data_IF_131765955180
#
_entry.id   IF_131765955180
#
_cell.length_a   1.000
_cell.length_b   1.000
_cell.length_c   1.000
_cell.angle_alpha   90.00
_cell.angle_beta   90.00
_cell.angle_gamma   90.00
#
_symmetry.space_group_name_H-M   'P 1'
#
loop_
_entity.id
_entity.type
_entity.pdbx_description
1 polymer ?
#
# COMPACT_ATOMS: atom_id res chain seq x y z
N UNK A 1 19.85 5.57 24.20
CA UNK A 1 18.11 5.17 24.10
C UNK A 1 18.43 3.73 24.12
N UNK A 2 17.09 3.02 24.76
CA UNK A 2 17.29 1.84 25.16
C UNK A 2 16.16 0.90 23.66
N UNK A 3 17.08 -0.22 23.54
CA UNK A 3 16.12 -0.62 22.19
C UNK A 3 15.03 -1.51 22.55
N UNK A 4 14.92 -1.62 23.89
CA UNK A 4 13.37 -2.15 24.38
C UNK A 4 12.37 -1.00 24.08
N UNK A 5 12.61 0.42 24.41
CA UNK A 5 11.48 1.53 24.06
C UNK A 5 11.41 1.94 22.79
N UNK A 6 12.20 1.19 21.99
CA UNK A 6 12.55 1.33 20.36
C UNK A 6 11.57 0.46 19.69
N UNK A 7 11.93 -1.03 20.36
CA UNK A 7 11.05 -2.13 20.06
C UNK A 7 9.47 -1.67 20.20
N UNK A 8 9.26 -1.23 21.86
CA UNK A 8 7.77 -0.58 22.44
C UNK A 8 7.28 0.41 21.22
N UNK A 9 7.56 1.33 20.64
CA UNK A 9 7.35 2.00 19.61
C UNK A 9 7.13 1.44 18.34
N UNK A 10 7.61 0.71 18.22
CA UNK A 10 7.37 -0.47 17.11
C UNK A 10 6.60 -0.94 16.80
N UNK A 11 6.29 -1.53 18.25
CA UNK A 11 4.52 -2.19 18.43
C UNK A 11 3.51 -1.30 18.24
N UNK A 12 3.54 -0.44 18.94
CA UNK A 12 2.71 0.79 18.86
C UNK A 12 2.24 1.27 17.65
N UNK A 13 3.29 1.36 16.89
CA UNK A 13 3.01 2.11 15.72
C UNK A 13 2.40 0.65 15.07
N UNK A 14 2.82 -0.83 14.79
CA UNK A 14 2.25 -1.37 14.04
C UNK A 14 0.67 -1.84 14.58
N UNK A 15 0.53 -1.86 15.54
CA UNK A 15 -1.00 -1.77 16.52
C UNK A 15 -1.77 -0.92 15.45
N UNK A 16 -1.66 0.46 15.30
CA UNK A 16 -1.83 1.49 15.13
C UNK A 16 -2.38 1.50 13.63
N UNK A 17 -1.38 0.65 12.76
CA UNK A 17 -1.15 0.49 11.24
C UNK A 17 -2.72 -0.67 11.45
N UNK A 18 -2.31 -1.14 12.27
CA UNK A 18 -3.28 -3.09 12.05
C UNK A 18 -4.84 -2.09 12.26
N UNK A 19 -5.32 -0.97 12.68
CA UNK A 19 -6.23 -0.92 13.73
C UNK A 19 -7.15 0.01 11.98
N UNK A 20 -8.28 -1.10 11.71
CA UNK A 20 -9.19 -0.33 10.27
C UNK A 20 -9.94 0.90 11.06
N UNK A 21 -10.35 1.03 12.20
CA UNK A 21 -10.75 1.73 12.74
C UNK A 21 -10.73 3.04 13.40
N UNK A 22 -9.39 3.05 13.43
CA UNK A 22 -8.22 4.00 13.86
C UNK A 22 -7.90 4.84 12.47
N UNK A 23 -7.42 3.94 11.24
CA UNK A 23 -7.66 4.52 10.06
C UNK A 23 -8.82 5.44 9.25
N UNK A 24 -9.68 4.85 9.37
CA UNK A 24 -11.45 5.05 8.84
C UNK A 24 -11.32 6.50 9.86
N UNK A 25 -11.01 6.34 11.03
CA UNK A 25 -11.58 7.70 11.31
C UNK A 25 -10.37 8.87 11.30
N UNK A 26 -9.18 8.35 10.92
CA UNK A 26 -8.11 9.25 10.61
C UNK A 26 -8.40 9.94 9.28
N UNK A 27 -9.14 9.35 8.31
CA UNK A 27 -9.23 9.73 7.41
C UNK A 27 -10.24 11.04 7.08
N UNK A 28 -11.38 11.30 8.60
CA UNK A 28 -11.97 12.68 8.70
C UNK A 28 -11.29 13.84 8.71
N UNK A 29 -11.71 15.00 7.83
CA UNK A 29 -11.44 16.22 8.31
C UNK A 29 -11.03 16.66 9.43
N UNK A 30 -11.91 16.39 10.53
CA UNK A 30 -12.36 17.16 11.89
C UNK A 30 -11.06 16.40 12.69
N UNK A 31 -10.73 15.11 12.29
CA UNK A 31 -10.03 14.79 12.91
C UNK A 31 -8.33 14.61 12.67
N UNK A 32 -8.61 14.92 11.09
CA UNK A 32 -7.10 15.05 10.76
C UNK A 32 -6.50 16.34 11.17
N UNK A 33 -7.65 17.51 11.14
CA UNK A 33 -7.53 19.09 11.39
C UNK A 33 -7.02 18.96 13.07
N UNK A 34 -7.59 18.07 14.22
CA UNK A 34 -7.27 17.92 15.37
C UNK A 34 -5.81 17.25 15.81
N UNK A 35 -5.37 15.89 14.90
CA UNK A 35 -3.89 15.86 14.89
C UNK A 35 -3.04 16.77 14.52
N UNK A 36 -3.26 17.24 13.51
CA UNK A 36 -2.26 18.47 13.31
C UNK A 36 -2.27 19.67 14.28
N UNK A 37 -3.53 20.22 15.02
CA UNK A 37 -3.27 20.70 15.88
C UNK A 37 -2.50 20.27 17.01
N UNK A 38 -2.78 19.17 17.50
CA UNK A 38 -2.29 18.37 18.50
C UNK A 38 -0.53 17.97 18.69
N UNK A 39 -0.22 18.01 17.20
CA UNK A 39 1.19 18.29 16.63
C UNK A 39 1.96 19.48 16.36
N UNK A 40 1.11 20.65 16.73
CA UNK A 40 1.55 21.53 16.59
C UNK A 40 2.44 22.14 15.46
N UNK A 41 1.59 21.66 14.62
CA UNK A 41 2.02 21.77 12.53
C UNK A 41 1.24 22.84 12.14
N UNK A 42 0.08 22.96 12.43
CA UNK A 42 -0.75 23.93 12.32
C UNK A 42 -1.96 24.03 14.14
N UNK A 43 -1.63 25.43 14.37
CA UNK A 43 -2.47 26.22 15.71
C UNK A 43 -3.82 26.51 15.33
N UNK A 44 -4.25 25.72 15.56
CA UNK A 44 -5.75 26.15 15.54
C UNK A 44 -6.41 27.32 16.37
N UNK A 45 -7.50 28.33 16.62
CA UNK A 45 -7.71 28.80 17.57
C UNK A 45 -8.94 28.21 18.41
N UNK A 46 -8.89 28.60 19.56
CA UNK A 46 -9.75 28.11 21.20
C UNK A 46 -11.04 27.54 20.05
N UNK A 47 -11.53 28.59 19.66
CA UNK A 47 -13.44 28.27 19.63
C UNK A 47 -13.41 27.26 18.12
N UNK A 48 -12.64 26.55 17.76
CA UNK A 48 -12.23 25.60 16.52
C UNK A 48 -12.40 24.12 17.29
N UNK A 49 -11.71 24.09 18.58
CA UNK A 49 -11.28 23.33 19.77
C UNK A 49 -12.33 23.08 20.30
N UNK A 50 -13.59 23.80 21.18
CA UNK A 50 -14.59 23.42 22.00
C UNK A 50 -15.30 22.19 21.68
N UNK A 51 -15.74 22.14 20.41
CA UNK A 51 -16.13 20.73 20.05
C UNK A 51 -15.56 19.62 20.66
N UNK A 52 -14.48 19.20 20.04
CA UNK A 52 -13.78 18.25 20.07
C UNK A 52 -13.38 17.41 21.20
N UNK A 53 -14.15 18.48 21.97
CA UNK A 53 -13.87 17.29 23.77
C UNK A 53 -15.44 16.33 23.62
N UNK A 54 -15.91 16.73 23.01
CA UNK A 54 -17.08 16.24 22.56
C UNK A 54 -17.64 15.29 21.39
N UNK A 55 -16.68 15.32 20.34
CA UNK A 55 -16.25 14.26 19.80
C UNK A 55 -15.96 12.66 19.97
N UNK A 56 -16.38 11.59 19.83
CA UNK A 56 -15.44 10.60 20.79
C UNK A 56 -14.98 10.09 19.82
N UNK A 57 -14.82 10.55 18.49
CA UNK A 57 -13.44 10.10 17.34
C UNK A 57 -12.14 10.89 17.48
N UNK A 58 -12.49 12.06 17.72
CA UNK A 58 -11.23 12.61 18.17
C UNK A 58 -10.46 12.61 19.52
N UNK A 59 -11.71 12.10 20.42
CA UNK A 59 -11.11 11.96 21.94
C UNK A 59 -10.37 10.13 21.61
N UNK A 60 -10.74 9.57 20.50
CA UNK A 60 -10.43 8.05 20.69
C UNK A 60 -8.83 8.43 19.73
N UNK A 61 -8.83 9.42 18.91
CA UNK A 61 -7.33 9.63 18.23
C UNK A 61 -6.54 9.96 19.12
N UNK A 62 -6.89 11.17 19.56
CA UNK A 62 -5.77 11.35 21.03
C UNK A 62 -5.46 10.63 21.88
N UNK A 63 -6.29 9.88 22.55
CA UNK A 63 -5.98 9.31 23.16
C UNK A 63 -4.85 7.97 23.28
N UNK A 64 -5.04 7.03 21.41
CA UNK A 64 -4.44 6.16 20.93
C UNK A 64 -2.48 7.14 20.86
N UNK A 65 -2.73 8.61 20.41
CA UNK A 65 -1.76 9.21 20.16
C UNK A 65 -0.85 9.38 21.34
N UNK A 66 -1.98 9.71 22.41
CA UNK A 66 -0.54 9.93 23.73
C UNK A 66 -0.11 8.92 24.22
N UNK A 67 -1.04 7.60 23.97
CA UNK A 67 0.22 6.10 24.44
C UNK A 67 0.98 6.20 23.40
N UNK A 68 1.06 6.32 21.58
CA UNK A 68 2.14 6.30 21.36
C UNK A 68 3.09 7.37 21.49
N UNK A 69 2.74 8.61 22.23
CA UNK A 69 3.61 9.75 22.58
C UNK A 69 4.08 9.36 24.16
N UNK A 70 3.51 8.84 24.63
CA UNK A 70 4.34 7.58 26.17
C UNK A 70 5.73 6.98 25.88
N UNK A 71 5.59 6.17 24.79
CA UNK A 71 6.62 5.29 23.87
C UNK A 71 7.33 5.70 23.62
N UNK A 72 7.54 7.02 22.68
CA UNK A 72 7.83 7.83 22.12
C UNK A 72 9.09 8.19 23.43
N UNK A 73 8.35 8.90 24.26
CA UNK A 73 9.13 10.00 24.81
C UNK A 73 10.19 9.23 25.78
N UNK A 74 9.61 7.66 26.27
CA UNK A 74 10.38 6.63 27.12
C UNK A 74 11.73 6.65 26.41
N UNK A 75 11.64 6.47 24.71
CA UNK A 75 12.69 6.29 23.76
C UNK A 75 13.56 7.61 23.53
N UNK A 76 13.07 8.47 23.99
CA UNK A 76 14.07 9.58 24.03
C UNK A 76 13.59 10.67 22.38
N UNK A 77 12.58 10.31 21.49
CA UNK A 77 11.99 10.46 20.20
C UNK A 77 10.83 11.26 20.37
N UNK A 78 10.34 12.14 19.43
CA UNK A 78 9.26 12.71 19.04
C UNK A 78 8.17 11.65 18.02
N UNK A 79 7.08 12.01 18.53
CA UNK A 79 6.01 11.47 17.52
C UNK A 79 6.20 11.18 16.21
N UNK A 80 6.29 10.27 15.45
CA UNK A 80 6.52 10.09 14.12
C UNK A 80 5.08 10.56 13.27
N UNK A 81 4.27 11.62 13.64
CA UNK A 81 3.47 12.28 12.80
C UNK A 81 2.82 11.69 11.24
N UNK A 82 3.77 12.22 10.64
CA UNK A 82 4.13 11.80 8.98
C UNK A 82 3.72 9.82 8.58
N UNK A 83 4.43 9.54 9.95
CA UNK A 83 4.56 7.87 9.62
C UNK A 83 2.66 7.75 10.25
N UNK A 84 2.46 8.15 10.79
CA UNK A 84 0.98 7.92 11.52
C UNK A 84 0.03 8.26 10.83
N UNK A 85 -0.15 9.15 9.75
CA UNK A 85 -0.77 10.19 8.61
C UNK A 85 -0.47 9.34 7.77
N UNK A 86 0.30 8.94 7.23
CA UNK A 86 0.24 8.20 6.34
C UNK A 86 -0.05 6.66 6.26
N UNK A 87 -0.49 5.87 7.48
CA UNK A 87 -0.93 4.88 7.98
C UNK A 87 0.63 4.05 7.71
N UNK A 88 1.68 4.38 7.65
CA UNK A 88 2.91 3.72 7.46
C UNK A 88 3.45 3.27 9.09
N UNK A 89 4.01 2.23 8.86
CA UNK A 89 4.69 1.63 10.03
C UNK A 89 6.36 1.95 10.20
N UNK A 90 7.10 2.44 9.13
CA UNK A 90 8.40 2.61 8.91
C UNK A 90 8.52 3.73 9.53
N UNK A 91 10.05 3.95 10.40
CA UNK A 91 10.84 4.82 11.22
C UNK A 91 12.26 5.09 10.92
N UNK A 92 12.48 5.89 10.22
CA UNK A 92 13.91 5.61 10.33
C UNK A 92 14.66 6.49 11.34
N UNK A 93 15.50 6.40 12.18
CA UNK A 93 16.14 6.45 13.24
C UNK A 93 17.30 7.38 13.32
N UNK A 94 17.77 8.26 13.71
CA UNK A 94 19.07 9.07 13.31
C UNK A 94 20.30 7.95 13.43
N UNK A 95 19.97 6.88 13.72
CA UNK A 95 21.21 6.21 13.87
C UNK A 95 21.79 5.23 12.40
N UNK A 96 20.54 5.44 11.65
CA UNK A 96 20.83 5.03 10.30
C UNK A 96 19.56 3.81 10.71
N UNK A 97 19.77 3.32 11.39
CA UNK A 97 18.52 1.50 11.56
C UNK A 97 17.19 1.97 12.07
N UNK A 98 16.18 1.16 11.17
CA UNK A 98 15.07 1.30 10.80
C UNK A 98 14.25 0.74 11.40
N UNK A 99 12.86 0.92 12.23
CA UNK A 99 11.63 0.11 12.95
C UNK A 99 10.51 0.30 11.88
N UNK A 100 10.62 -1.13 11.87
CA UNK A 100 9.13 -1.54 10.60
C UNK A 100 9.12 -2.97 10.76
N UNK A 101 8.08 -2.45 11.38
CA UNK A 101 6.49 -3.81 11.71
C UNK A 101 7.10 -4.29 12.95
N UNK A 102 7.63 -3.92 13.94
CA UNK A 102 7.99 -4.20 15.11
C UNK A 102 9.09 -4.26 15.54
N UNK A 103 9.98 -4.35 14.16
CA UNK A 103 11.63 -4.92 14.86
C UNK A 103 12.41 -3.67 14.39
N UNK A 104 13.72 -3.88 15.13
CA UNK A 104 14.64 -3.11 14.90
C UNK A 104 15.66 -3.70 13.44
N UNK A 105 15.12 -2.89 12.47
CA UNK A 105 16.23 -3.67 11.38
C UNK A 105 17.28 -2.25 11.70
N UNK A 106 18.80 -3.42 11.17
CA UNK A 106 19.95 -2.36 11.69
C UNK A 106 19.83 -1.72 10.07
N UNK A 107 20.53 -0.31 10.06
CA UNK A 107 20.94 -0.19 8.66
C UNK A 107 21.38 -1.23 7.48
N UNK A 108 20.38 -1.37 6.82
CA UNK A 108 21.13 -2.17 5.34
C UNK A 108 22.34 -1.46 5.37
N UNK A 109 23.28 -2.16 5.31
CA UNK A 109 25.28 -1.61 5.13
C UNK A 109 24.08 -1.38 4.08
N UNK A 110 23.95 0.22 3.18
CA UNK A 110 24.01 0.47 1.99
C UNK A 110 25.22 -0.20 1.01
N UNK A 111 24.34 -1.44 0.26
CA UNK A 111 24.86 -2.33 -0.30
C UNK A 111 24.92 -0.70 -1.62
N UNK A 112 26.13 -0.06 -1.32
CA UNK A 112 26.97 0.31 -2.16
C UNK A 112 27.17 -0.54 -3.74
N UNK A 113 26.45 -0.53 -4.94
CA UNK A 113 26.74 -1.17 -6.12
C UNK A 113 27.21 -2.13 -6.08
N UNK A 114 28.72 -2.16 -5.15
CA UNK A 114 29.52 -3.37 -5.09
C UNK A 114 29.31 -5.06 -4.72
N UNK A 115 27.94 -5.08 -4.23
CA UNK A 115 27.74 -6.35 -3.04
C UNK A 115 26.50 -7.31 -3.69
N UNK A 116 25.84 -6.45 -5.23
CA UNK A 116 24.98 -7.43 -5.10
C UNK A 116 25.04 -8.28 -5.47
N UNK A 117 24.83 -9.52 -5.35
CA UNK A 117 25.03 -11.11 -5.50
C UNK A 117 24.77 -10.74 -7.52
N UNK A 118 25.64 -11.30 -8.07
CA UNK A 118 25.51 -11.38 -10.14
C UNK A 118 23.92 -11.51 -10.05
N UNK A 119 22.65 -10.90 -10.40
CA UNK A 119 21.75 -10.79 -10.86
C UNK A 119 22.05 -11.85 -12.16
N UNK A 120 21.44 -11.97 -12.45
CA UNK A 120 21.66 -12.99 -14.19
C UNK A 120 21.19 -11.51 -14.90
N UNK A 121 22.40 -11.53 -15.96
CA UNK A 121 21.99 -10.10 -16.90
C UNK A 121 20.54 -10.15 -17.38
N UNK A 122 19.78 -8.90 -17.22
CA UNK A 122 18.59 -9.09 -17.59
C UNK A 122 18.46 -8.71 -18.83
N UNK A 123 18.46 -10.23 -19.80
CA UNK A 123 18.68 -10.34 -21.22
C UNK A 123 17.46 -9.08 -21.47
N UNK A 124 18.15 -7.90 -22.28
CA UNK A 124 17.05 -7.34 -23.10
C UNK A 124 16.45 -7.63 -24.28
N UNK A 125 16.75 -9.21 -24.85
CA UNK A 125 16.07 -9.47 -25.75
C UNK A 125 14.80 -10.54 -25.19
N UNK A 126 14.62 -10.67 -23.81
CA UNK A 126 13.67 -11.35 -22.68
C UNK A 126 12.23 -10.48 -23.58
N UNK A 127 12.02 -9.57 -22.90
CA UNK A 127 10.55 -9.20 -23.51
C UNK A 127 10.60 -9.13 -24.92
N UNK A 128 11.10 -8.64 -25.88
CA UNK A 128 11.46 -8.62 -26.95
C UNK A 128 10.70 -10.37 -27.42
N UNK A 129 11.15 -11.10 -26.91
CA UNK A 129 10.29 -12.93 -27.15
C UNK A 129 9.15 -12.78 -26.69
N UNK A 130 8.75 -12.46 -25.30
CA UNK A 130 7.56 -12.12 -25.10
C UNK A 130 6.56 -11.39 -25.61
N UNK A 131 6.90 -9.93 -25.99
CA UNK A 131 5.83 -9.64 -27.16
C UNK A 131 6.26 -10.27 -28.72
N UNK A 132 6.80 -10.85 -29.41
CA UNK A 132 7.13 -11.86 -30.70
C UNK A 132 5.69 -13.01 -30.36
N UNK A 133 5.68 -13.43 -28.70
CA UNK A 133 5.09 -14.50 -28.69
C UNK A 133 3.66 -13.90 -28.30
N UNK A 134 3.66 -13.01 -27.40
CA UNK A 134 1.80 -12.34 -27.79
C UNK A 134 1.24 -11.83 -28.99
N UNK A 135 2.35 -11.43 -30.03
CA UNK A 135 1.69 -10.94 -31.13
C UNK A 135 1.71 -12.51 -31.92
N UNK A 136 2.07 -13.36 -31.89
CA UNK A 136 2.16 -14.90 -32.42
C UNK A 136 0.60 -14.97 -31.78
N UNK A 137 0.64 -15.30 -30.88
CA UNK A 137 -0.75 -16.16 -30.12
C UNK A 137 -1.92 -15.09 -30.49
N UNK A 138 -2.07 -13.80 -30.70
CA UNK A 138 -3.08 -13.17 -31.13
C UNK A 138 -3.37 -13.09 -32.38
N UNK A 139 -2.25 -13.73 -33.16
CA UNK A 139 -3.11 -13.69 -34.65
C UNK A 139 -3.43 -14.95 -34.81
N UNK A 140 -3.20 -16.10 -34.23
CA UNK A 140 -3.74 -17.60 -33.72
C UNK A 140 -4.98 -17.34 -33.78
N UNK A 141 -5.21 -16.81 -32.49
CA UNK A 141 -6.73 -16.39 -32.21
C UNK A 141 -7.52 -15.91 -33.05
N UNK A 142 -7.03 -14.90 -34.09
CA UNK A 142 -7.65 -14.50 -35.03
C UNK A 142 -7.93 -14.95 -36.36
N UNK A 143 -6.99 -16.39 -36.60
CA UNK A 143 -7.21 -16.92 -37.24
C UNK A 143 -8.09 -17.77 -37.14
N UNK A 144 -8.00 -18.77 -35.95
CA UNK A 144 -9.39 -19.91 -35.29
C UNK A 144 -9.88 -19.31 -35.23
N UNK A 145 -10.89 -18.20 -34.89
CA UNK A 145 -12.07 -17.46 -35.13
C UNK A 145 -12.35 -16.70 -36.47
N UNK A 146 -11.67 -16.61 -37.32
CA UNK A 146 -12.09 -16.41 -38.74
C UNK A 146 -12.55 -18.12 -39.36
N UNK A 147 -11.96 -19.07 -39.00
CA UNK A 147 -12.06 -20.41 -39.64
C UNK A 147 -13.17 -21.02 -38.99
N UNK A 148 -13.38 -20.55 -37.65
CA UNK A 148 -14.54 -21.31 -36.57
C UNK A 148 -15.97 -20.13 -37.38
N UNK A 149 -15.97 -18.68 -38.06
CA UNK A 149 -16.92 -18.30 -38.58
C UNK A 149 -17.37 -19.01 -40.19
N UNK A 150 -16.54 -19.52 -40.47
CA UNK A 150 -16.28 -19.69 -42.33
C UNK A 150 -17.00 -21.58 -41.97
N UNK A 151 -16.78 -21.81 -41.04
CA UNK A 151 -17.02 -23.40 -40.56
C UNK A 151 -18.59 -23.42 -40.21
N UNK A 152 -18.84 -22.07 -39.65
CA UNK A 152 -20.28 -22.48 -38.98
C UNK A 152 -21.17 -21.49 -39.93
N UNK A 153 -20.86 -20.58 -41.21
CA UNK A 153 -21.81 -20.62 -42.44
C UNK A 153 -21.61 -21.90 -43.12
N UNK A 154 -20.61 -22.72 -43.30
CA UNK A 154 -20.61 -23.70 -44.17
C UNK A 154 -22.05 -24.80 -43.83
N UNK A 155 -21.77 -25.08 -42.33
CA UNK A 155 -23.30 -25.52 -41.94
C UNK A 155 -24.51 -25.36 -41.60
N UNK A 156 -24.66 -23.73 -41.66
CA UNK A 156 -25.93 -23.14 -41.89
C UNK A 156 -26.27 -23.16 -43.09
N UNK A 157 -25.08 -23.48 -44.08
CA UNK A 157 -25.68 -23.33 -45.41
C UNK A 157 -26.13 -24.80 -46.19
N UNK A 158 -25.47 -25.75 -45.51
CA UNK A 158 -26.19 -26.94 -45.64
C UNK A 158 -27.64 -27.34 -45.21
N UNK A 159 -27.70 -26.96 -43.68
CA UNK A 159 -28.96 -27.04 -43.05
C UNK A 159 -30.05 -26.38 -44.16
N UNK A 160 -29.97 -25.41 -44.48
CA UNK A 160 -30.68 -24.52 -45.44
C UNK A 160 -30.61 -25.38 -46.79
N UNK A 161 -30.45 -25.47 -47.47
CA UNK A 161 -30.30 -26.72 -48.93
C UNK A 161 -30.84 -27.92 -48.38
N UNK A 162 -31.08 -28.62 -47.14
CA UNK A 162 -31.21 -29.41 -47.04
C UNK A 162 -33.06 -29.91 -46.68
N UNK A 163 -33.30 -28.32 -46.09
CA UNK A 163 -34.56 -27.86 -45.88
C UNK A 163 -35.11 -27.80 -46.89
N UNK A 164 -34.58 -27.27 -48.10
CA UNK A 164 -35.43 -26.73 -49.05
C UNK A 164 -35.57 -28.10 -50.14
N UNK A 165 -34.70 -29.09 -49.87
CA UNK A 165 -34.94 -30.06 -50.63
C UNK A 165 -36.22 -31.23 -50.17
N UNK A 166 -36.60 -30.84 -48.98
CA UNK A 166 -38.19 -31.47 -48.29
C UNK A 166 -39.22 -31.02 -48.58
N UNK A 167 -39.67 -29.81 -49.17
CA UNK A 167 -40.47 -28.92 -49.67
C UNK A 167 -40.76 -29.65 -51.12
#
# INVERSE_FOLDING_TARGET
MSDDALLQVGKALSSLKQNERFHGVLQQPSVAKAVRHWAGIDRLAPEECEDWQSDPQIMFVLAELRRLEHYCRQAGMKVPLHTVLACEDELALPDGRRLRSGELVEPAVQTTEEDLPDLPPVDPRSWRRTLVWQLITMVLAAILARIGVWYQEEEFAKMLNATSAEL
#
